data_IF_687289168751
#
_entry.id   IF_687289168751
#
_cell.length_a   1.000
_cell.length_b   1.000
_cell.length_c   1.000
_cell.angle_alpha   90.00
_cell.angle_beta   90.00
_cell.angle_gamma   90.00
#
_symmetry.space_group_name_H-M   'P 1'
#
loop_
_entity.id
_entity.type
_entity.pdbx_description
1 polymer ?
#
# COMPACT_ATOMS: atom_id res chain seq x y z
N UNK A 1 -21.79 7.08 -2.77
CA UNK A 1 -22.64 7.13 -1.73
C UNK A 1 -21.83 5.20 -1.16
N UNK A 2 -21.74 4.51 -2.05
CA UNK A 2 -20.25 3.25 -1.44
C UNK A 2 -19.26 3.46 -0.76
N UNK A 3 -18.35 4.59 -1.35
CA UNK A 3 -17.16 4.89 -1.34
C UNK A 3 -17.27 5.55 0.16
N UNK A 4 -18.06 5.88 0.64
CA UNK A 4 -17.94 6.23 1.92
C UNK A 4 -18.26 5.01 3.18
N UNK A 5 -19.16 4.39 2.46
CA UNK A 5 -19.19 3.12 3.32
C UNK A 5 -18.16 2.28 3.56
N UNK A 6 -17.47 2.02 2.36
CA UNK A 6 -16.14 1.12 2.58
C UNK A 6 -14.76 1.75 2.93
N UNK A 7 -14.92 3.10 3.33
CA UNK A 7 -13.90 4.03 3.60
C UNK A 7 -13.26 3.48 5.45
N UNK A 8 -13.64 2.88 5.65
CA UNK A 8 -13.14 1.79 6.61
C UNK A 8 -12.09 0.86 6.30
N UNK A 9 -12.67 0.16 5.34
CA UNK A 9 -11.80 -0.76 5.01
C UNK A 9 -10.23 -0.37 4.15
N UNK A 10 -10.71 0.69 3.55
CA UNK A 10 -10.00 1.55 2.83
C UNK A 10 -8.61 2.06 3.87
N UNK A 11 -9.00 2.57 5.18
CA UNK A 11 -7.85 2.90 6.23
C UNK A 11 -7.80 1.88 6.82
N UNK A 12 -8.33 0.68 6.98
CA UNK A 12 -7.48 -0.52 7.57
C UNK A 12 -6.00 -0.89 6.44
N UNK A 13 -6.65 -0.70 5.21
CA UNK A 13 -6.29 -1.46 4.29
C UNK A 13 -4.50 -0.72 4.19
N UNK A 14 -5.14 0.53 4.23
CA UNK A 14 -4.03 1.98 4.31
C UNK A 14 -2.83 1.92 5.66
N UNK A 15 -3.35 1.31 6.66
CA UNK A 15 -2.68 1.21 8.15
C UNK A 15 -1.55 0.07 7.89
N UNK A 16 -2.62 -1.05 7.46
CA UNK A 16 -1.69 -2.09 7.35
C UNK A 16 -0.55 -1.80 6.32
N UNK A 17 -0.97 -1.64 5.33
CA UNK A 17 0.40 -1.24 4.18
C UNK A 17 1.31 -0.21 4.66
N UNK A 18 1.41 0.63 5.51
CA UNK A 18 1.85 2.02 5.75
C UNK A 18 2.76 0.71 7.17
N UNK A 19 2.63 0.32 7.80
CA UNK A 19 3.48 -0.87 9.14
C UNK A 19 4.17 -1.41 8.36
N UNK A 20 3.85 -2.44 7.17
CA UNK A 20 4.50 -3.61 6.54
C UNK A 20 5.65 -2.21 5.64
N UNK A 21 5.19 -1.07 5.10
CA UNK A 21 6.19 -0.19 4.79
C UNK A 21 7.49 -0.36 5.14
N UNK A 22 8.94 -0.76 4.24
CA UNK A 22 9.81 -0.29 4.57
C UNK A 22 10.19 0.89 4.54
N UNK A 23 10.54 0.74 6.19
CA UNK A 23 11.41 2.22 6.94
C UNK A 23 12.56 2.48 6.58
N UNK A 24 13.09 3.86 5.85
CA UNK A 24 14.19 4.19 5.56
C UNK A 24 15.75 4.03 6.25
N UNK A 25 15.59 3.84 7.78
CA UNK A 25 16.36 3.28 8.36
C UNK A 25 17.36 1.99 8.57
N UNK A 26 17.43 0.68 7.27
CA UNK A 26 17.56 -0.45 7.52
C UNK A 26 18.81 -0.32 6.14
N UNK A 27 20.09 -0.58 5.97
CA UNK A 27 20.61 -0.90 4.84
C UNK A 27 19.99 -1.84 3.95
N UNK A 28 19.25 -2.87 3.81
CA UNK A 28 18.38 -3.26 3.18
C UNK A 28 17.17 -2.85 2.60
N UNK A 29 16.81 -2.08 2.91
CA UNK A 29 15.48 -1.31 2.02
C UNK A 29 15.23 -1.27 0.95
N UNK A 30 15.83 -1.51 -0.01
CA UNK A 30 15.66 -2.19 -1.45
C UNK A 30 15.05 -3.49 -1.43
N UNK A 31 15.44 -4.56 -1.02
CA UNK A 31 14.21 -5.88 -0.58
C UNK A 31 13.90 -5.72 0.26
N UNK A 32 13.78 -4.93 1.22
CA UNK A 32 11.97 -4.82 2.12
C UNK A 32 10.97 -4.28 0.97
N UNK A 33 11.34 -2.82 -0.15
CA UNK A 33 11.13 -2.42 -0.77
C UNK A 33 10.52 -3.61 -1.96
N UNK A 34 11.11 -4.52 -2.72
CA UNK A 34 10.66 -5.17 -3.21
C UNK A 34 9.75 -6.15 -2.69
N UNK A 35 9.96 -6.88 -1.53
CA UNK A 35 9.04 -7.19 -0.82
C UNK A 35 7.83 -6.90 -0.92
N UNK A 36 7.81 -5.84 0.20
CA UNK A 36 6.94 -4.79 -0.33
C UNK A 36 5.55 -4.41 -1.46
N UNK A 37 6.21 -4.47 -2.80
CA UNK A 37 6.15 -4.33 -3.88
C UNK A 37 5.38 -5.77 -4.49
N UNK A 38 6.22 -6.59 -4.15
CA UNK A 38 5.36 -8.29 -4.51
C UNK A 38 4.23 -8.51 -4.11
N UNK A 39 4.63 -7.86 -2.70
CA UNK A 39 2.90 -8.20 -1.78
C UNK A 39 1.92 -7.52 -2.09
N UNK A 40 2.17 -6.20 -2.62
CA UNK A 40 1.34 -5.19 -3.74
C UNK A 40 0.88 -6.11 -4.49
N UNK A 41 1.56 -6.56 -5.50
CA UNK A 41 0.82 -7.24 -6.80
C UNK A 41 0.14 -8.32 -6.47
N UNK A 42 0.31 -9.42 -5.76
CA UNK A 42 -0.33 -10.88 -5.30
C UNK A 42 -1.36 -10.40 -4.52
N UNK A 43 -1.66 -9.14 -3.67
CA UNK A 43 -2.63 -8.90 -3.17
C UNK A 43 -3.69 -8.31 -4.31
N UNK A 44 -2.95 -7.05 -5.46
CA UNK A 44 -4.20 -6.95 -6.56
C UNK A 44 -4.36 -8.27 -7.38
N UNK A 45 -3.69 -9.00 -7.74
CA UNK A 45 -4.11 -10.36 -8.70
C UNK A 45 -5.16 -10.81 -7.91
N UNK A 46 -4.79 -11.33 -6.61
CA UNK A 46 -5.49 -11.63 -5.81
C UNK A 46 -7.09 -11.66 -5.25
N UNK A 47 -6.87 -10.37 -5.28
CA UNK A 47 -8.18 -9.39 -5.24
C UNK A 47 -8.98 -9.14 -6.30
N UNK A 48 -8.28 -8.85 -7.27
CA UNK A 48 -8.82 -9.22 -9.17
C UNK A 48 -9.83 -10.27 -9.17
N UNK A 49 -9.38 -11.49 -8.97
CA UNK A 49 -10.59 -12.36 -9.07
C UNK A 49 -11.78 -12.31 -8.34
N UNK A 50 -11.22 -11.87 -7.00
CA UNK A 50 -12.24 -11.83 -5.69
C UNK A 50 -13.04 -10.44 -6.04
N UNK A 51 -12.87 -9.56 -6.75
CA UNK A 51 -13.79 -7.96 -7.27
C UNK A 51 -15.37 -8.47 -7.55
N UNK A 52 -15.74 -9.97 -8.04
CA UNK A 52 -16.90 -10.05 -8.10
C UNK A 52 -17.50 -10.78 -6.76
N UNK A 53 -16.67 -11.22 -5.95
CA UNK A 53 -17.20 -11.84 -4.69
C UNK A 53 -17.63 -10.62 -3.58
N UNK A 54 -16.14 -10.01 -3.10
CA UNK A 54 -16.07 -9.40 -1.95
C UNK A 54 -15.45 -8.09 -2.41
N UNK A 55 -16.42 -6.77 -2.11
CA UNK A 55 -15.67 -5.65 -2.66
C UNK A 55 -14.48 -5.33 -1.66
N UNK A 56 -14.83 -5.74 -0.54
CA UNK A 56 -13.81 -5.13 0.45
C UNK A 56 -12.25 -5.77 0.72
N UNK A 57 -11.91 -6.56 -0.47
CA UNK A 57 -10.60 -6.55 -1.17
C UNK A 57 -9.94 -6.08 -1.91
N UNK A 58 -11.19 -5.11 -2.81
CA UNK A 58 -10.94 -3.96 -3.53
C UNK A 58 -9.75 -2.87 -3.17
N UNK A 59 -11.43 -2.61 -1.74
CA UNK A 59 -10.91 -1.38 -0.78
C UNK A 59 -9.59 -1.29 -0.38
N UNK A 60 -9.27 -2.48 -0.06
CA UNK A 60 -7.87 -2.89 0.83
C UNK A 60 -6.59 -2.58 0.24
N UNK A 61 -7.03 -3.07 -1.22
CA UNK A 61 -5.73 -2.54 -2.06
C UNK A 61 -5.67 -1.33 -2.41
N UNK A 62 -6.61 -0.37 -2.63
CA UNK A 62 -6.92 1.24 -2.78
C UNK A 62 -5.77 1.38 -1.50
N UNK A 63 -6.17 1.22 -0.37
CA UNK A 63 -5.60 1.57 1.01
C UNK A 63 -4.39 1.36 0.49
N UNK A 64 -3.37 -0.28 0.43
CA UNK A 64 -2.45 -0.19 0.46
C UNK A 64 -1.49 0.50 -1.45
N UNK A 65 -2.27 0.85 -2.23
CA UNK A 65 -1.75 1.70 -3.36
C UNK A 65 -1.41 3.60 -2.38
N UNK A 66 -2.62 3.99 -1.67
CA UNK A 66 -2.42 5.23 -0.89
C UNK A 66 -0.95 5.03 -0.61
N UNK A 67 -0.56 4.05 0.83
CA UNK A 67 0.18 3.84 0.96
C UNK A 67 1.62 4.14 0.42
N UNK A 68 1.26 3.26 -0.68
CA UNK A 68 2.22 3.15 -1.74
C UNK A 68 3.08 4.50 -2.01
N UNK A 69 2.20 5.34 -2.68
CA UNK A 69 2.21 6.30 -3.02
C UNK A 69 2.70 7.40 -2.20
N UNK A 70 2.24 7.73 -0.74
CA UNK A 70 2.68 8.09 0.48
C UNK A 70 3.82 7.88 1.09
N UNK A 71 4.71 6.50 0.68
CA UNK A 71 5.74 6.00 1.19
C UNK A 71 6.98 6.64 -0.08
N UNK A 72 6.48 6.63 -1.20
CA UNK A 72 6.92 7.20 -2.20
C UNK A 72 7.51 8.41 -2.01
N UNK A 73 6.29 9.51 -1.92
CA UNK A 73 6.44 11.05 -2.15
C UNK A 73 7.18 11.35 -0.84
N UNK A 74 7.18 10.56 0.22
CA UNK A 74 8.19 10.98 1.49
C UNK A 74 9.28 10.57 1.55
N UNK A 75 9.86 9.51 0.27
CA UNK A 75 11.04 9.78 -0.01
C UNK A 75 11.59 10.18 -1.03
N UNK A 76 10.60 10.92 -2.06
CA UNK A 76 10.61 11.49 -3.26
C UNK A 76 11.20 12.95 -2.15
N UNK A 77 10.53 13.14 -1.27
CA UNK A 77 10.85 14.71 -0.79
C UNK A 77 12.19 14.43 0.05
N UNK A 78 12.33 13.02 0.61
CA UNK A 78 13.40 13.26 2.02
C UNK A 78 14.95 13.28 0.74
N UNK A 79 15.03 12.43 -0.64
CA UNK A 79 16.18 12.49 -1.49
C UNK A 79 16.07 14.01 -1.92
N UNK A 80 15.24 14.69 -1.95
CA UNK A 80 15.39 15.89 -2.70
C UNK A 80 16.15 16.84 -1.51
N UNK A 81 14.98 16.67 -0.42
CA UNK A 81 16.16 18.00 0.92
C UNK A 81 17.54 17.70 1.26
N UNK A 82 18.05 16.27 0.77
CA UNK A 82 19.54 16.07 1.42
C UNK A 82 20.17 16.37 0.05
N UNK A 83 19.77 16.82 -1.45
CA UNK A 83 20.68 17.18 -2.36
C UNK A 83 20.76 18.32 -2.29
#
# INVERSE_FOLDING_TARGET
>A
MEIMKNSNIIMYGFIVWLFIAPRNNSSRYGEFFLAYMTALLFSLVGSSELLMIKPAAFFFTIGGVLAFVYVVMRKTIHIAIKK
#
